data_IF_215947446717
#
_entry.id   IF_215947446717
#
_cell.length_a   1.000
_cell.length_b   1.000
_cell.length_c   1.000
_cell.angle_alpha   90.00
_cell.angle_beta   90.00
_cell.angle_gamma   90.00
#
_symmetry.space_group_name_H-M   'P 1'
#
loop_
_entity.id
_entity.type
_entity.pdbx_description
1 polymer ?
#
# COMPACT_ATOMS: atom_id res chain seq x y z
N UNK A 1 -24.59 2.89 1.53
CA UNK A 1 -24.07 2.67 2.69
C UNK A 1 -23.79 3.49 3.91
N UNK A 2 -22.93 2.62 5.21
CA UNK A 2 -22.68 3.22 6.24
C UNK A 2 -21.69 2.09 7.01
N UNK A 3 -20.88 2.71 7.84
CA UNK A 3 -20.06 2.14 8.52
C UNK A 3 -20.08 1.82 9.83
N UNK A 4 -19.54 1.15 10.39
CA UNK A 4 -20.15 0.15 12.17
C UNK A 4 -20.69 1.22 12.81
N UNK A 5 -20.65 2.03 13.29
CA UNK A 5 -20.40 3.57 13.36
C UNK A 5 -22.02 4.47 13.29
N UNK A 6 -22.77 3.75 12.11
CA UNK A 6 -23.52 4.20 11.71
C UNK A 6 -23.48 5.43 10.77
N UNK A 7 -22.20 6.04 10.71
CA UNK A 7 -21.57 7.14 9.63
C UNK A 7 -22.01 7.03 8.40
N UNK A 8 -22.34 7.50 7.31
CA UNK A 8 -22.73 7.61 5.73
C UNK A 8 -20.90 7.04 5.37
N UNK A 9 -20.58 6.22 4.48
CA UNK A 9 -19.52 6.04 4.07
C UNK A 9 -19.13 6.76 2.74
N UNK A 10 -17.71 6.94 2.89
CA UNK A 10 -17.64 8.01 1.27
C UNK A 10 -15.57 7.69 1.03
N UNK A 11 -15.49 8.18 -0.10
CA UNK A 11 -14.64 8.21 -0.17
C UNK A 11 -13.26 9.36 0.04
N UNK A 12 -12.50 8.60 0.54
CA UNK A 12 -11.89 9.78 1.50
C UNK A 12 -10.07 9.34 0.65
N UNK A 13 -9.72 10.89 0.43
CA UNK A 13 -8.09 10.55 0.05
C UNK A 13 -7.47 10.48 0.74
N UNK A 14 -6.28 10.25 1.21
CA UNK A 14 -5.33 10.14 2.37
C UNK A 14 -3.53 10.79 1.86
N UNK A 15 -3.68 10.17 -0.01
CA UNK A 15 -2.47 10.90 -0.31
C UNK A 15 -2.47 11.50 -1.53
N UNK A 16 -2.39 12.37 -2.19
CA UNK A 16 -2.52 12.78 -3.67
C UNK A 16 -1.12 13.83 -3.66
N UNK A 17 -0.64 12.95 -5.15
CA UNK A 17 0.65 13.58 -5.47
C UNK A 17 1.97 13.41 -4.37
N UNK A 18 1.91 12.54 -3.44
CA UNK A 18 2.68 11.94 -2.83
C UNK A 18 2.65 12.66 -1.47
N UNK A 19 1.66 13.43 -1.48
CA UNK A 19 1.32 14.59 0.12
C UNK A 19 0.21 13.71 0.91
N UNK A 20 0.42 13.62 1.69
CA UNK A 20 -0.51 13.06 3.32
C UNK A 20 -1.62 14.29 2.92
N UNK A 21 -2.88 13.99 2.47
CA UNK A 21 -3.76 15.03 2.32
C UNK A 21 -4.65 14.75 3.80
N UNK A 22 -5.15 13.67 4.23
CA UNK A 22 -5.81 12.84 5.13
C UNK A 22 -5.47 12.29 6.29
N UNK A 23 -7.13 11.49 6.84
CA UNK A 23 -6.76 10.34 7.81
C UNK A 23 -7.77 9.73 7.98
N UNK A 24 -7.71 8.52 8.41
CA UNK A 24 -9.31 8.13 8.48
C UNK A 24 -9.78 7.88 10.15
N UNK A 25 -11.03 8.45 9.98
CA UNK A 25 -11.59 8.82 11.93
C UNK A 25 -12.81 7.86 12.12
N UNK A 26 -12.29 7.25 12.83
CA UNK A 26 -13.50 6.66 13.77
C UNK A 26 -14.11 7.50 14.57
N UNK A 27 -15.25 8.30 15.03
CA UNK A 27 -16.04 8.97 15.73
C UNK A 27 -14.86 9.15 17.42
N UNK A 28 -14.52 7.82 17.52
CA UNK A 28 -14.09 8.10 18.88
C UNK A 28 -12.26 8.86 18.51
N UNK A 29 -11.52 8.35 17.70
CA UNK A 29 -10.73 8.40 17.51
C UNK A 29 -10.60 9.99 17.38
N UNK A 30 -11.14 11.04 16.38
CA UNK A 30 -11.48 12.20 15.86
C UNK A 30 -11.90 13.39 17.02
N UNK A 31 -12.49 12.56 18.15
CA UNK A 31 -12.66 13.34 19.56
C UNK A 31 -11.32 13.25 20.34
N UNK A 32 -10.74 12.41 20.29
CA UNK A 32 -9.39 12.11 21.41
C UNK A 32 -8.67 13.27 20.51
N UNK A 33 -8.25 13.19 19.11
CA UNK A 33 -7.72 14.47 18.59
C UNK A 33 -8.07 15.47 18.90
N UNK A 34 -9.15 15.80 19.04
CA UNK A 34 -9.33 17.17 19.43
C UNK A 34 -9.16 17.26 20.66
N UNK A 35 -9.55 16.67 21.37
CA UNK A 35 -9.39 16.57 23.15
C UNK A 35 -8.22 16.77 23.45
N UNK A 36 -7.00 16.30 22.67
CA UNK A 36 -5.50 16.05 23.02
C UNK A 36 -4.93 17.45 22.45
N UNK A 37 -5.70 18.48 21.86
CA UNK A 37 -5.20 19.42 21.24
C UNK A 37 -4.31 19.14 19.62
N UNK A 38 -4.49 18.15 19.02
CA UNK A 38 -3.66 18.20 18.11
C UNK A 38 -4.46 18.66 16.90
N UNK A 39 -5.49 18.65 17.00
CA UNK A 39 -6.54 19.50 15.36
C UNK A 39 -7.70 19.84 15.75
N UNK A 40 -7.71 21.03 15.09
CA UNK A 40 -8.80 22.07 15.91
C UNK A 40 -10.34 21.25 15.70
N UNK A 41 -10.19 20.70 14.78
CA UNK A 41 -11.30 20.21 14.07
C UNK A 41 -11.27 19.06 12.93
N UNK A 42 -12.10 17.59 13.77
CA UNK A 42 -12.12 16.44 13.35
C UNK A 42 -13.38 15.96 13.25
N UNK A 43 -13.79 14.79 12.08
CA UNK A 43 -15.30 14.17 12.13
C UNK A 43 -14.69 13.00 11.70
N UNK A 44 -15.48 11.59 12.15
CA UNK A 44 -15.81 10.72 11.72
C UNK A 44 -15.62 10.49 10.03
N UNK A 45 -14.46 9.74 9.15
CA UNK A 45 -14.44 9.76 8.04
C UNK A 45 -15.64 8.75 7.01
N UNK A 46 -16.40 7.94 8.13
CA UNK A 46 -17.53 6.74 7.97
C UNK A 46 -16.64 5.79 7.47
N UNK A 47 -15.64 5.05 7.94
CA UNK A 47 -14.46 4.31 8.15
C UNK A 47 -14.41 3.68 8.99
N UNK A 48 -15.15 3.25 9.82
CA UNK A 48 -15.14 2.64 10.94
C UNK A 48 -15.40 1.18 11.00
N UNK A 49 -14.34 0.27 11.74
CA UNK A 49 -14.78 -0.92 11.37
C UNK A 49 -14.84 -1.60 12.83
N UNK A 50 -15.28 -2.77 12.90
CA UNK A 50 -15.43 -3.44 14.07
C UNK A 50 -15.42 -4.92 14.09
N UNK A 51 -14.70 -5.08 14.36
CA UNK A 51 -14.05 -6.88 14.19
C UNK A 51 -14.93 -7.70 15.12
N UNK A 52 -15.63 -7.01 15.84
CA UNK A 52 -17.39 -8.14 16.42
C UNK A 52 -18.10 -7.31 17.04
N UNK A 53 -19.21 -7.78 17.71
CA UNK A 53 -20.08 -7.43 18.48
C UNK A 53 -19.80 -6.70 19.54
N UNK A 54 -18.60 -7.45 20.13
CA UNK A 54 -18.08 -6.83 21.60
C UNK A 54 -16.67 -6.12 21.31
N UNK A 55 -16.70 -5.38 20.21
CA UNK A 55 -14.94 -4.87 20.08
C UNK A 55 -15.81 -3.56 19.91
N UNK A 56 -14.80 -2.48 19.99
CA UNK A 56 -15.36 -1.19 19.45
C UNK A 56 -14.86 -0.75 18.41
N UNK A 57 -15.35 0.64 17.63
CA UNK A 57 -15.17 0.41 16.54
C UNK A 57 -13.78 1.17 16.54
N UNK A 58 -12.97 0.67 15.24
CA UNK A 58 -11.86 1.71 15.04
C UNK A 58 -11.53 1.84 13.42
N UNK A 59 -10.76 3.35 13.45
CA UNK A 59 -10.37 3.70 11.96
C UNK A 59 -9.66 2.64 11.41
N UNK A 60 -10.10 2.71 9.84
CA UNK A 60 -9.97 1.43 8.74
C UNK A 60 -10.89 1.81 7.57
N UNK A 61 -9.84 0.79 6.84
CA UNK A 61 -11.10 0.75 5.54
C UNK A 61 -11.56 -0.58 5.09
N UNK A 62 -12.62 0.19 4.02
CA UNK A 62 -13.17 -1.45 3.41
C UNK A 62 -12.79 -1.49 1.84
N UNK A 63 -12.09 -0.56 1.20
CA UNK A 63 -11.45 -0.80 0.55
C UNK A 63 -10.75 0.60 -0.03
N UNK A 64 -8.92 0.26 -0.63
CA UNK A 64 -8.14 0.79 -0.25
C UNK A 64 -7.59 0.71 -1.90
N UNK A 65 -7.84 2.28 -2.84
CA UNK A 65 -7.11 2.41 -4.11
C UNK A 65 -5.84 2.67 -4.41
N UNK A 66 -4.69 2.20 -4.74
CA UNK A 66 -3.76 3.22 -5.42
C UNK A 66 -3.98 3.87 -6.56
N UNK A 67 -3.85 4.10 -7.10
CA UNK A 67 -4.43 5.19 -8.61
C UNK A 67 -3.14 6.35 -9.01
N UNK A 68 -3.01 5.99 -10.04
CA UNK A 68 -2.07 7.28 -10.86
C UNK A 68 -2.74 8.65 -11.61
N UNK A 69 -2.38 9.43 -10.76
CA UNK A 69 -2.89 10.77 -11.01
C UNK A 69 -2.94 11.17 -12.64
N UNK A 70 -2.04 10.32 -13.30
CA UNK A 70 -1.30 10.75 -14.65
C UNK A 70 -1.80 8.90 -15.50
N UNK A 71 -1.79 8.88 -16.61
CA UNK A 71 -1.25 7.63 -17.17
C UNK A 71 -0.84 6.82 -16.65
N UNK A 72 -1.04 5.77 -16.42
CA UNK A 72 -0.24 4.47 -16.00
C UNK A 72 0.82 4.10 -17.05
N UNK A 73 1.50 3.29 -16.91
CA UNK A 73 2.16 2.77 -17.84
C UNK A 73 1.93 1.22 -18.31
N UNK A 74 1.84 0.70 -19.12
CA UNK A 74 2.03 -0.69 -19.60
C UNK A 74 2.91 -1.28 -19.10
N UNK A 75 2.63 -2.76 -19.25
CA UNK A 75 3.40 -3.71 -18.29
C UNK A 75 4.89 -3.56 -19.21
N UNK A 76 4.67 -3.48 -20.63
CA UNK A 76 5.91 -3.49 -21.26
C UNK A 76 7.05 -2.34 -21.37
N UNK A 77 5.82 -1.05 -21.19
CA UNK A 77 7.00 -0.01 -20.97
C UNK A 77 7.52 -0.33 -19.81
N UNK A 78 6.94 -0.73 -18.39
CA UNK A 78 7.68 -1.02 -17.11
C UNK A 78 8.56 -1.64 -17.46
N UNK A 79 9.12 -2.89 -18.36
CA UNK A 79 9.93 -3.82 -18.23
C UNK A 79 11.04 -3.11 -19.14
N UNK A 80 11.08 -2.26 -19.99
CA UNK A 80 11.61 -1.15 -21.20
C UNK A 80 12.16 -0.09 -19.45
N UNK A 81 11.93 0.02 -18.76
CA UNK A 81 12.31 0.96 -17.78
C UNK A 81 13.30 0.42 -16.31
N UNK A 82 13.13 -0.75 -16.38
CA UNK A 82 13.17 -1.71 -15.42
C UNK A 82 14.86 -2.14 -15.44
N UNK A 83 15.10 -1.96 -17.44
CA UNK A 83 16.46 -2.58 -17.75
C UNK A 83 17.04 -3.76 -17.11
N UNK A 84 17.83 -3.71 -16.28
CA UNK A 84 18.32 -4.68 -14.87
C UNK A 84 17.40 -4.51 -13.49
N UNK A 85 16.63 -5.88 -13.40
CA UNK A 85 16.26 -5.51 -11.85
C UNK A 85 15.14 -7.44 -11.71
N UNK A 86 14.45 -6.93 -10.93
CA UNK A 86 13.00 -8.31 -11.12
C UNK A 86 12.31 -7.60 -10.87
N UNK A 87 10.96 -8.94 -11.12
CA UNK A 87 9.57 -8.60 -11.14
C UNK A 87 9.23 -9.45 -9.74
N UNK A 88 8.82 -8.88 -8.55
CA UNK A 88 8.34 -9.82 -7.41
C UNK A 88 6.87 -9.35 -7.59
N UNK A 89 6.50 -10.99 -7.59
CA UNK A 89 5.00 -11.51 -7.98
C UNK A 89 4.31 -11.73 -6.73
N UNK A 90 5.28 -12.28 -5.40
CA UNK A 90 4.58 -12.38 -4.41
C UNK A 90 5.93 -12.46 -3.05
N UNK A 91 5.28 -12.08 -1.59
CA UNK A 91 5.89 -11.80 -0.81
C UNK A 91 5.16 -12.38 0.46
N UNK A 92 6.36 -13.51 1.24
CA UNK A 92 6.31 -13.67 2.33
C UNK A 92 6.41 -12.88 3.77
N UNK A 93 5.46 -13.26 5.26
CA UNK A 93 6.19 -12.23 5.90
C UNK A 93 6.40 -10.70 6.06
N UNK A 94 5.29 -10.22 5.08
CA UNK A 94 4.91 -8.81 5.41
C UNK A 94 4.16 -8.31 6.58
N UNK A 95 3.89 -9.19 7.22
CA UNK A 95 3.43 -8.77 8.43
C UNK A 95 4.09 -8.45 10.02
N UNK A 96 5.30 -8.79 9.52
CA UNK A 96 6.92 -8.74 9.93
C UNK A 96 7.26 -6.78 10.02
N UNK A 97 7.00 -6.40 8.94
CA UNK A 97 7.19 -5.38 8.33
C UNK A 97 7.23 -3.97 9.83
N UNK A 98 7.71 -3.40 9.87
CA UNK A 98 8.11 -2.26 11.00
C UNK A 98 7.08 -0.97 10.39
N UNK A 99 5.94 -0.90 11.46
CA UNK A 99 5.21 -0.07 10.41
C UNK A 99 5.26 1.56 10.69
N UNK A 100 6.22 1.94 12.02
CA UNK A 100 6.82 3.28 12.28
C UNK A 100 8.28 3.40 11.47
N UNK A 101 9.16 2.77 11.44
CA UNK A 101 10.24 3.16 10.70
C UNK A 101 9.89 3.13 9.04
N UNK A 102 9.11 2.12 8.89
CA UNK A 102 8.96 1.10 7.56
C UNK A 102 9.62 0.56 7.22
N UNK A 103 10.69 -0.39 7.34
CA UNK A 103 11.71 -1.05 7.38
C UNK A 103 11.47 -2.31 7.21
N UNK A 104 11.49 -3.45 6.65
CA UNK A 104 11.40 -4.32 6.53
C UNK A 104 12.30 -5.71 5.94
N UNK A 105 12.19 -6.85 6.06
CA UNK A 105 12.67 -8.11 5.34
C UNK A 105 11.75 -8.92 5.50
N UNK A 106 11.60 -9.45 3.91
CA UNK A 106 10.74 -10.39 3.49
C UNK A 106 11.58 -11.67 2.38
N UNK A 107 10.73 -12.46 2.40
CA UNK A 107 11.05 -13.59 1.94
C UNK A 107 10.03 -14.04 0.27
N UNK A 108 10.74 -13.32 -1.08
CA UNK A 108 9.80 -14.43 -2.03
C UNK A 108 9.80 -15.32 -2.65
N UNK A 109 8.88 -15.75 -2.78
CA UNK A 109 9.00 -17.46 -3.66
C UNK A 109 8.31 -17.57 -5.37
N UNK A 110 8.03 -16.09 -5.28
CA UNK A 110 7.80 -15.85 -6.79
C UNK A 110 8.65 -14.77 -7.55
N UNK A 111 9.74 -15.23 -7.95
CA UNK A 111 10.08 -13.52 -8.35
C UNK A 111 11.26 -13.95 -9.96
N UNK A 112 10.74 -13.02 -10.88
CA UNK A 112 11.43 -13.00 -12.25
C UNK A 112 12.58 -12.13 -12.01
N UNK A 113 13.82 -12.87 -12.78
CA UNK A 113 14.75 -11.88 -13.07
C UNK A 113 14.42 -11.38 -14.77
N UNK A 114 14.51 -9.42 -14.80
CA UNK A 114 15.03 -9.10 -16.01
C UNK A 114 16.48 -8.25 -16.05
N UNK A 115 17.03 -8.51 -17.83
CA UNK A 115 17.77 -8.45 -17.76
C UNK A 115 17.79 -7.75 -19.28
N UNK A 116 18.61 -6.68 -19.49
CA UNK A 116 18.13 -5.39 -21.10
C UNK A 116 15.94 -5.45 -21.41
N UNK A 117 15.71 -5.37 -20.05
CA UNK A 117 14.00 -4.71 -20.45
C UNK A 117 13.35 -6.42 -20.64
N UNK A 118 14.04 -7.75 -20.50
CA UNK A 118 13.18 -8.87 -20.44
C UNK A 118 13.62 -9.77 -19.68
N UNK A 119 12.33 -10.54 -19.47
CA UNK A 119 12.32 -11.68 -18.52
C UNK A 119 13.61 -13.23 -18.63
N UNK A 120 14.17 -13.13 -18.03
CA UNK A 120 15.28 -14.19 -18.53
C UNK A 120 14.84 -15.44 -17.83
N UNK A 121 14.33 -15.60 -17.01
CA UNK A 121 13.85 -16.26 -16.08
C UNK A 121 13.69 -16.26 -14.72
N UNK A 122 12.88 -17.35 -14.18
CA UNK A 122 12.38 -16.98 -12.58
C UNK A 122 14.08 -17.28 -11.61
N UNK A 123 14.23 -16.90 -10.22
CA UNK A 123 14.84 -17.05 -9.57
C UNK A 123 13.69 -18.04 -8.51
N UNK A 124 14.79 -18.86 -7.99
CA UNK A 124 14.19 -19.94 -7.43
C UNK A 124 13.76 -19.48 -5.54
N UNK A 125 14.31 -18.40 -4.86
CA UNK A 125 13.98 -17.53 -3.52
C UNK A 125 15.19 -16.67 -3.44
N UNK A 126 14.41 -15.72 -3.13
CA UNK A 126 14.99 -14.31 -2.94
C UNK A 126 14.49 -13.80 -1.83
N UNK A 127 15.47 -12.87 -0.85
CA UNK A 127 15.37 -11.96 0.33
C UNK A 127 15.17 -10.64 -0.30
N UNK A 128 14.23 -9.92 0.27
CA UNK A 128 13.82 -8.40 -0.23
C UNK A 128 13.62 -7.96 0.86
N UNK A 129 14.56 -6.92 1.08
CA UNK A 129 14.97 -5.75 2.55
C UNK A 129 14.70 -4.44 1.81
N UNK A 130 14.17 -3.71 2.93
CA UNK A 130 14.72 -2.19 2.55
C UNK A 130 13.71 -1.58 3.56
N UNK A 131 13.14 -0.14 3.01
CA UNK A 131 12.79 0.57 3.59
C UNK A 131 11.56 1.02 2.54
N UNK A 132 10.42 1.34 3.12
CA UNK A 132 9.45 1.55 2.32
C UNK A 132 9.42 2.88 1.86
N UNK A 133 9.69 4.17 3.23
CA UNK A 133 9.53 5.26 3.05
C UNK A 133 10.68 5.75 1.80
N UNK A 134 11.93 5.27 2.39
CA UNK A 134 12.95 5.67 1.08
C UNK A 134 12.55 5.02 0.04
N UNK A 135 12.18 3.76 -0.63
CA UNK A 135 11.54 3.60 -1.82
C UNK A 135 10.77 4.18 -2.41
N UNK A 136 9.75 4.73 -1.44
CA UNK A 136 8.26 5.22 -2.34
C UNK A 136 9.14 7.16 -2.43
N UNK A 137 10.36 7.29 -1.86
CA UNK A 137 10.48 9.07 -2.10
C UNK A 137 11.43 9.27 -3.58
N UNK A 138 11.90 8.22 -4.25
CA UNK A 138 12.64 8.36 -5.25
C UNK A 138 12.06 7.96 -6.90
N UNK A 139 10.65 8.13 -6.39
CA UNK A 139 10.17 8.07 -7.44
C UNK A 139 9.22 6.81 -7.85
N UNK A 140 8.33 6.79 -7.95
CA UNK A 140 7.20 5.81 -7.89
C UNK A 140 6.39 5.75 -9.47
N UNK A 141 6.71 4.59 -10.29
CA UNK A 141 5.90 4.37 -11.84
C UNK A 141 4.79 3.70 -11.39
N UNK A 142 3.83 3.91 -11.70
CA UNK A 142 2.66 2.86 -11.29
C UNK A 142 1.74 2.12 -12.52
N UNK A 143 1.87 1.60 -12.97
CA UNK A 143 0.80 0.35 -14.05
C UNK A 143 -0.45 0.78 -13.99
N UNK A 144 -1.08 0.79 -15.73
CA UNK A 144 -2.33 1.37 -15.98
C UNK A 144 -3.29 0.24 -15.62
N UNK A 145 -2.96 -0.78 -15.22
CA UNK A 145 -3.63 -1.83 -14.72
C UNK A 145 -4.05 -2.15 -13.47
N UNK A 146 -5.05 -1.75 -12.71
CA UNK A 146 -5.03 -1.80 -11.59
C UNK A 146 -6.05 -2.74 -11.44
N UNK A 147 -5.66 -3.66 -10.33
CA UNK A 147 -6.25 -5.22 -10.20
C UNK A 147 -6.58 -5.41 -8.61
N UNK A 148 -7.25 -6.04 -7.76
CA UNK A 148 -8.03 -6.33 -6.70
C UNK A 148 -6.84 -7.48 -6.63
N UNK A 149 -6.18 -7.00 -5.39
CA UNK A 149 -5.15 -7.78 -4.92
C UNK A 149 -5.45 -8.11 -3.38
N UNK A 150 -6.12 -9.25 -2.95
CA UNK A 150 -5.41 -10.00 -1.54
C UNK A 150 -7.00 -9.23 -0.47
N UNK A 151 -7.65 -9.49 0.34
CA UNK A 151 -8.30 -9.17 1.26
C UNK A 151 -7.47 -8.85 2.67
N UNK A 152 -7.36 -7.92 2.89
CA UNK A 152 -7.12 -7.59 4.38
C UNK A 152 -7.95 -7.52 5.36
N UNK A 153 -8.19 -8.36 6.29
CA UNK A 153 -9.50 -8.26 7.19
C UNK A 153 -10.59 -7.84 7.24
N UNK A 154 -11.22 -7.26 6.50
CA UNK A 154 -12.49 -6.51 5.97
C UNK A 154 -12.58 -5.69 4.63
N UNK A 155 -11.48 -5.40 3.98
CA UNK A 155 -11.82 -4.99 2.44
C UNK A 155 -10.85 -5.72 1.25
N UNK A 156 -11.20 -5.02 0.94
CA UNK A 156 -10.15 -5.58 -0.64
C UNK A 156 -9.25 -4.36 -1.01
N UNK A 157 -8.29 -4.54 -1.60
CA UNK A 157 -7.17 -3.61 -2.15
C UNK A 157 -6.78 -3.97 -3.91
N UNK A 158 -7.00 -2.13 -4.29
CA UNK A 158 -7.04 -2.33 -5.89
C UNK A 158 -5.56 -1.23 -5.94
N UNK A 159 -4.78 -2.45 -6.59
CA UNK A 159 -3.31 -1.63 -6.82
C UNK A 159 -2.79 -2.37 -8.66
N UNK A 160 -2.33 -1.25 -8.72
CA UNK A 160 -1.63 -1.71 -10.16
C UNK A 160 0.06 -2.08 -9.78
N UNK A 161 0.49 -2.74 -10.61
CA UNK A 161 1.95 -2.83 -10.80
C UNK A 161 2.97 -1.40 -10.29
N UNK A 162 3.26 -1.76 -9.52
CA UNK A 162 4.63 -0.80 -9.02
C UNK A 162 6.22 -1.00 -9.34
N UNK A 163 6.66 -0.33 -9.76
CA UNK A 163 8.09 -0.20 -10.16
C UNK A 163 8.61 1.09 -8.95
N UNK A 164 9.74 0.46 -8.59
CA UNK A 164 10.16 0.82 -7.65
C UNK A 164 11.91 0.85 -8.10
N UNK A 165 12.83 2.38 -8.27
CA UNK A 165 13.99 2.35 -8.77
C UNK A 165 14.85 2.22 -7.52
N UNK A 166 14.68 2.29 -6.39
CA UNK A 166 15.82 2.36 -5.22
C UNK A 166 15.27 2.26 -3.77
N UNK A 167 16.01 2.20 -2.83
CA UNK A 167 15.21 1.59 -1.77
C UNK A 167 15.41 0.31 -1.20
N UNK A 168 15.51 -0.70 -1.93
CA UNK A 168 14.96 -2.30 -1.76
C UNK A 168 16.36 -2.92 -2.05
N UNK A 169 16.48 -4.03 -1.82
CA UNK A 169 17.64 -4.54 -1.73
C UNK A 169 17.06 -6.43 -2.44
N UNK A 170 16.94 -7.00 -3.04
CA UNK A 170 17.08 -8.16 -3.45
C UNK A 170 18.50 -9.33 -3.38
N UNK A 171 18.33 -10.06 -2.62
CA UNK A 171 19.29 -11.19 -2.34
C UNK A 171 18.75 -12.54 -2.92
N UNK A 172 19.58 -13.02 -3.90
CA UNK A 172 19.18 -14.35 -4.49
C UNK A 172 19.70 -14.99 -3.72
N UNK A 173 18.94 -16.50 -3.15
CA UNK A 173 19.53 -17.68 -2.16
C UNK A 173 19.57 -18.74 -3.38
#
# INVERSE_FOLDING_TARGET
>A
ARDDEGVPTRKNSLIEQGRLVGYLWSTRDAAQQIAEGRIDIATSTGSAIRSGHQSPPVSGCSNLFLTSSQKGRSYEEMLEIIEDGYIVNSVMGAHTANPTSGDFSVTTSSILRVEGGEVIGAVKQAGLSGNLANALKDGVTLGDEVRPQGSYSSGSMYLPNVLLRNGLRVNPV
#
